data_IF_405868373698
#
_entry.id   IF_405868373698
#
_cell.length_a   1.000
_cell.length_b   1.000
_cell.length_c   1.000
_cell.angle_alpha   90.00
_cell.angle_beta   90.00
_cell.angle_gamma   90.00
#
_symmetry.space_group_name_H-M   'P 1'
#
loop_
_entity.id
_entity.type
_entity.pdbx_description
1 polymer ?
#
# COMPACT_ATOMS: atom_id res chain seq x y z
N UNK A 1 3.43 23.43 7.86
CA UNK A 1 3.56 22.83 6.11
C UNK A 1 2.46 21.66 6.18
N UNK A 2 1.61 22.60 5.13
CA UNK A 2 0.55 21.42 4.77
C UNK A 2 0.98 20.26 3.97
N UNK A 3 1.07 18.95 4.65
CA UNK A 3 1.32 17.86 3.70
C UNK A 3 0.68 18.06 3.06
N UNK A 4 0.72 18.30 1.34
CA UNK A 4 -0.42 18.02 0.08
C UNK A 4 -0.69 16.85 0.26
N UNK A 5 -2.26 16.28 0.57
CA UNK A 5 -2.66 15.02 0.37
C UNK A 5 -3.81 15.75 0.06
N UNK A 6 -3.78 14.50 -1.63
CA UNK A 6 -4.34 14.55 -2.58
C UNK A 6 -5.37 13.34 -2.30
N UNK A 7 -7.00 13.77 -2.60
CA UNK A 7 -8.02 12.44 -2.30
C UNK A 7 -8.10 12.04 -3.75
N UNK A 8 -7.71 10.42 -3.28
CA UNK A 8 -8.21 9.65 -4.73
C UNK A 8 -9.64 8.77 -4.27
N UNK A 9 -10.38 8.50 -4.93
CA UNK A 9 -11.70 7.98 -4.46
C UNK A 9 -11.46 6.74 -5.62
N UNK A 10 -11.41 5.96 -4.66
CA UNK A 10 -11.58 4.44 -5.08
C UNK A 10 -12.48 3.09 -4.96
N UNK A 11 -12.79 2.52 -5.79
CA UNK A 11 -13.66 1.81 -5.76
C UNK A 11 -13.02 -0.04 -5.44
N UNK A 12 -13.53 -0.22 -4.88
CA UNK A 12 -13.25 -1.74 -4.19
C UNK A 12 -14.36 -2.82 -4.02
N UNK A 13 -14.40 -3.61 -4.34
CA UNK A 13 -14.94 -5.31 -3.77
C UNK A 13 -15.97 -4.74 -2.41
N UNK A 14 -17.23 -5.35 -1.76
CA UNK A 14 -17.37 -5.11 -0.91
C UNK A 14 -16.80 -5.94 0.03
N UNK A 15 -16.22 -7.22 0.02
CA UNK A 15 -15.75 -8.10 0.55
C UNK A 15 -14.56 -7.64 1.34
N UNK A 16 -13.48 -6.44 0.38
CA UNK A 16 -12.68 -6.01 0.86
C UNK A 16 -12.87 -4.97 1.71
N UNK A 17 -14.20 -4.00 1.56
CA UNK A 17 -14.47 -3.30 2.53
C UNK A 17 -15.17 -3.58 3.75
N UNK A 18 -15.40 -5.13 3.83
CA UNK A 18 -15.76 -5.25 5.42
C UNK A 18 -14.47 -6.04 5.83
N UNK A 19 -13.30 -6.53 5.58
CA UNK A 19 -12.49 -6.72 5.61
C UNK A 19 -11.48 -5.33 6.15
N UNK A 20 -11.29 -4.02 6.04
CA UNK A 20 -10.86 -3.38 6.09
C UNK A 20 -11.81 -2.52 7.33
N UNK A 21 -13.30 -2.70 7.26
CA UNK A 21 -13.71 -2.21 8.43
C UNK A 21 -13.53 -3.37 9.86
N UNK A 22 -13.40 -4.64 9.91
CA UNK A 22 -13.06 -5.39 10.86
C UNK A 22 -11.71 -5.04 11.30
N UNK A 23 -10.63 -4.27 10.87
CA UNK A 23 -9.37 -4.06 10.86
C UNK A 23 -9.25 -2.84 11.55
N UNK A 24 -10.47 -1.86 11.69
CA UNK A 24 -10.58 -0.73 12.14
C UNK A 24 -11.29 -0.91 13.62
N UNK A 25 -12.69 -1.51 13.65
CA UNK A 25 -13.18 -1.98 15.01
C UNK A 25 -12.31 -2.64 15.69
N UNK A 26 -11.11 -3.75 15.26
CA UNK A 26 -9.94 -4.79 16.30
C UNK A 26 -9.01 -3.03 16.87
N UNK A 27 -9.01 -2.26 16.36
CA UNK A 27 -8.54 -1.52 16.47
C UNK A 27 -6.98 -1.42 15.92
N UNK A 28 -6.53 -2.34 15.04
CA UNK A 28 -5.26 -2.28 14.32
C UNK A 28 -5.08 -1.00 13.60
N UNK A 29 -6.27 -0.34 12.86
CA UNK A 29 -5.62 0.86 12.13
C UNK A 29 -6.40 1.84 12.67
N UNK A 30 -6.15 3.09 12.65
CA UNK A 30 -7.29 4.37 13.06
C UNK A 30 -8.69 4.55 11.84
N UNK A 31 -8.30 4.33 10.99
CA UNK A 31 -9.42 4.55 9.98
C UNK A 31 -8.90 3.30 8.77
N UNK A 32 -10.06 3.44 7.76
CA UNK A 32 -9.86 2.42 6.43
C UNK A 32 -8.45 3.09 5.59
N UNK A 33 -8.74 4.88 5.37
CA UNK A 33 -7.67 5.61 4.99
C UNK A 33 -6.34 5.24 5.43
N UNK A 34 -6.02 4.99 6.57
CA UNK A 34 -4.98 4.39 6.83
C UNK A 34 -4.11 3.02 7.20
N UNK A 35 -5.38 2.09 6.65
CA UNK A 35 -5.00 0.75 6.09
C UNK A 35 -4.89 1.09 4.78
N UNK A 36 -5.51 1.51 4.07
CA UNK A 36 -4.98 1.80 2.68
C UNK A 36 -3.86 2.66 2.22
N UNK A 37 -3.51 3.31 3.05
CA UNK A 37 -2.24 4.07 2.97
C UNK A 37 -0.70 3.33 3.09
N UNK A 38 -0.98 2.54 4.75
CA UNK A 38 -0.48 1.50 4.82
C UNK A 38 -0.13 0.11 3.65
N UNK A 39 -1.04 -0.15 3.84
CA UNK A 39 -1.26 -1.05 2.09
C UNK A 39 -0.15 -0.37 0.47
N UNK A 40 -0.44 0.65 0.58
CA UNK A 40 -0.22 1.34 -0.33
C UNK A 40 1.41 1.37 -0.27
N UNK A 41 1.99 1.89 0.83
CA UNK A 41 3.32 1.69 1.34
C UNK A 41 4.17 0.51 1.11
N UNK A 42 3.47 -1.12 1.15
CA UNK A 42 3.98 -1.67 1.07
C UNK A 42 3.87 -2.12 -0.48
N UNK A 43 2.94 -1.90 -0.95
CA UNK A 43 3.17 -1.82 -2.56
C UNK A 43 4.20 -1.50 -3.40
N UNK A 44 4.14 0.03 -2.80
CA UNK A 44 5.45 0.51 -3.23
C UNK A 44 6.66 0.00 -3.01
N UNK A 45 6.92 -0.25 -1.42
CA UNK A 45 8.25 -1.16 -1.30
C UNK A 45 8.78 -2.16 -1.79
N UNK A 46 7.62 -3.43 -2.41
CA UNK A 46 7.82 -4.50 -2.52
C UNK A 46 8.18 -4.47 -4.57
N UNK A 47 7.49 -3.54 -5.02
CA UNK A 47 7.53 -3.19 -6.16
C UNK A 47 9.42 -2.72 -6.31
N UNK A 48 10.12 -1.57 -5.65
CA UNK A 48 11.43 -1.21 -5.49
C UNK A 48 11.95 -2.59 -5.38
N UNK A 49 11.67 -3.04 -4.44
CA UNK A 49 12.60 -4.36 -4.30
C UNK A 49 13.25 -5.16 -5.39
N UNK A 50 11.67 -5.59 -6.37
CA UNK A 50 11.77 -6.58 -7.26
C UNK A 50 12.48 -5.71 -8.38
N UNK A 51 12.44 -4.88 -8.57
CA UNK A 51 13.23 -3.81 -9.52
C UNK A 51 14.72 -3.82 -9.29
N UNK A 52 15.36 -3.63 -7.90
CA UNK A 52 16.68 -3.58 -7.67
C UNK A 52 17.06 -5.46 -7.42
N UNK A 53 16.49 -6.01 -7.85
CA UNK A 53 17.03 -7.54 -7.82
C UNK A 53 16.95 -7.90 -9.44
N UNK A 54 15.86 -6.94 -10.37
CA UNK A 54 15.95 -7.41 -11.74
C UNK A 54 17.76 -6.94 -12.14
N UNK A 55 17.55 -5.38 -11.38
CA UNK A 55 19.41 -4.76 -11.81
C UNK A 55 20.57 -5.62 -11.85
N UNK A 56 20.45 -6.24 -10.06
CA UNK A 56 21.65 -6.55 -10.10
C UNK A 56 21.66 -7.90 -10.85
N UNK A 57 21.11 -8.76 -11.32
CA UNK A 57 20.90 -10.06 -12.09
C UNK A 57 21.16 -9.57 -13.54
N UNK A 58 21.13 -8.14 -14.05
CA UNK A 58 21.60 -7.69 -14.57
C UNK A 58 22.85 -7.57 -14.80
N UNK A 59 23.23 -6.53 -14.19
CA UNK A 59 24.84 -6.64 -14.28
C UNK A 59 26.02 -7.55 -13.67
N UNK A 60 25.22 -8.50 -13.23
CA UNK A 60 25.80 -9.91 -12.88
C UNK A 60 25.95 -10.60 -14.03
N UNK A 61 25.43 -10.30 -15.32
CA UNK A 61 25.28 -11.02 -16.75
C UNK A 61 26.01 -10.51 -17.77
N UNK A 62 26.87 -9.23 -17.31
CA UNK A 62 27.38 -8.14 -17.95
C UNK A 62 28.67 -8.51 -17.57
#
# INVERSE_FOLDING_TARGET
MSSDRESVPVSLPTELVERLDRLVDDGVFSSRSDALRYGARVVVREERRQRLHDQTDSDARE
#
